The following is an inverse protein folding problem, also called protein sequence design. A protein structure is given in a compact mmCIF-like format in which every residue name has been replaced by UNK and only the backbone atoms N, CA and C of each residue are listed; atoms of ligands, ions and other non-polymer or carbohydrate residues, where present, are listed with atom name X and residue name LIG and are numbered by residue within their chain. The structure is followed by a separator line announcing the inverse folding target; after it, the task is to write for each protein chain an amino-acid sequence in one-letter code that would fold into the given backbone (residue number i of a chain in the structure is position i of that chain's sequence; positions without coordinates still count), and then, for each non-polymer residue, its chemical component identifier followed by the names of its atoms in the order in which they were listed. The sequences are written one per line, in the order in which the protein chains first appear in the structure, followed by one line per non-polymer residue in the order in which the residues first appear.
data_IF_988450835547
#
_entry.id   IF_988450835547
#
_cell.length_a   1.000
_cell.length_b   1.000
_cell.length_c   1.000
_cell.angle_alpha   90.00
_cell.angle_beta   90.00
_cell.angle_gamma   90.00
#
_symmetry.space_group_name_H-M   'P 1'
#
loop_
_entity.id
_entity.type
_entity.pdbx_description
1 polymer ?
#
# COMPACT_ATOMS: atom_id res chain seq x y z
N UNK A 1 -15.47 -9.87 7.77
CA UNK A 1 -16.25 -10.38 9.34
C UNK A 1 -17.69 -10.68 9.31
N UNK A 2 -18.37 -11.37 9.78
CA UNK A 2 -20.09 -11.63 10.17
C UNK A 2 -20.09 -11.21 11.52
N UNK A 3 -21.58 -10.97 11.94
CA UNK A 3 -22.05 -10.38 12.86
C UNK A 3 -21.51 -11.61 14.04
N UNK A 4 -21.02 -12.75 13.91
CA UNK A 4 -21.09 -13.51 15.19
C UNK A 4 -19.00 -13.30 15.49
N UNK A 5 -18.76 -13.18 14.49
CA UNK A 5 -16.89 -12.63 14.57
C UNK A 5 -17.03 -11.52 14.84
N UNK A 6 -17.42 -10.54 14.61
CA UNK A 6 -17.89 -9.04 15.56
C UNK A 6 -18.06 -9.18 16.93
N UNK A 7 -19.08 -9.88 17.20
CA UNK A 7 -19.38 -10.44 18.89
C UNK A 7 -18.23 -10.90 19.56
N UNK A 8 -17.79 -12.13 18.93
CA UNK A 8 -16.94 -12.90 19.45
C UNK A 8 -15.79 -11.61 20.01
N UNK A 9 -15.03 -11.00 18.33
CA UNK A 9 -14.08 -9.63 18.68
C UNK A 9 -14.36 -8.86 20.29
N UNK A 10 -15.65 -8.69 20.17
CA UNK A 10 -15.90 -7.62 21.54
C UNK A 10 -15.71 -8.25 22.70
N UNK A 11 -16.56 -9.40 22.94
CA UNK A 11 -16.40 -10.38 24.32
C UNK A 11 -14.70 -10.30 24.34
N UNK A 12 -14.10 -10.97 23.40
CA UNK A 12 -12.35 -10.85 23.92
C UNK A 12 -11.76 -9.67 24.11
N UNK A 13 -12.15 -8.32 23.32
CA UNK A 13 -11.57 -7.27 24.33
C UNK A 13 -12.28 -6.71 25.46
N UNK A 14 -13.46 -7.26 25.78
CA UNK A 14 -13.84 -7.11 27.62
C UNK A 14 -13.39 -8.63 27.91
N UNK A 15 -12.76 -9.32 28.02
CA UNK A 15 -11.99 -10.32 28.40
C UNK A 15 -12.97 -11.74 28.99
N UNK A 16 -14.07 -11.41 28.37
CA UNK A 16 -14.95 -12.42 28.27
C UNK A 16 -14.90 -13.67 27.35
N UNK A 17 -14.06 -13.39 26.40
CA UNK A 17 -13.53 -14.49 25.31
C UNK A 17 -12.26 -14.89 25.64
N UNK A 18 -11.70 -15.97 25.76
CA UNK A 18 -9.98 -15.89 25.47
C UNK A 18 -9.53 -15.45 23.45
N UNK A 19 -8.74 -14.93 23.71
CA UNK A 19 -8.19 -13.84 22.12
C UNK A 19 -7.24 -15.51 21.63
N UNK A 20 -6.88 -15.77 20.71
CA UNK A 20 -6.76 -16.26 19.27
C UNK A 20 -5.03 -16.99 19.68
N UNK A 21 -4.77 -15.46 19.73
CA UNK A 21 -3.25 -15.29 20.39
C UNK A 21 -2.99 -14.01 21.04
N UNK A 22 -2.08 -14.01 22.19
CA UNK A 22 -1.55 -12.75 22.88
C UNK A 22 -0.09 -13.11 23.06
N UNK A 23 0.14 -11.96 22.41
CA UNK A 23 1.55 -11.60 22.39
C UNK A 23 1.81 -10.32 23.46
N UNK A 24 2.85 -11.28 24.34
CA UNK A 24 3.33 -10.21 25.76
C UNK A 24 4.99 -10.11 25.94
N UNK A 25 5.43 -9.41 26.53
CA UNK A 25 6.67 -8.96 26.69
C UNK A 25 7.25 -8.13 25.15
N UNK A 26 6.84 -6.99 24.60
CA UNK A 26 6.41 -6.56 23.47
C UNK A 26 6.87 -5.40 23.59
N UNK A 27 7.92 -4.64 22.48
CA UNK A 27 8.17 -3.34 22.63
C UNK A 27 7.29 -2.92 21.52
N UNK A 28 5.99 -2.16 22.31
CA UNK A 28 4.97 -1.97 21.00
C UNK A 28 5.36 -0.48 20.25
N UNK A 29 5.27 -0.83 18.85
CA UNK A 29 5.11 0.45 18.10
C UNK A 29 3.95 1.40 18.19
N UNK A 30 3.72 2.71 19.00
CA UNK A 30 2.44 2.86 18.71
C UNK A 30 1.96 3.87 18.23
N UNK A 31 2.20 3.70 16.80
CA UNK A 31 1.93 4.61 15.41
C UNK A 31 0.69 5.89 15.23
N UNK A 32 -0.60 5.68 16.40
CA UNK A 32 -1.00 6.75 16.77
C UNK A 32 -0.83 7.72 17.63
N UNK A 33 0.67 7.38 18.31
CA UNK A 33 0.34 8.22 19.50
C UNK A 33 1.93 8.66 19.31
N UNK A 34 2.70 8.20 18.09
CA UNK A 34 3.89 8.37 17.60
C UNK A 34 5.15 7.86 19.45
N UNK A 35 4.79 6.88 20.05
CA UNK A 35 6.14 6.68 21.39
C UNK A 35 5.96 5.17 21.17
N UNK A 36 7.29 4.28 21.84
CA UNK A 36 7.28 2.87 22.23
C UNK A 36 6.30 2.99 23.95
N UNK A 37 5.62 1.51 23.63
CA UNK A 37 5.15 1.22 24.87
C UNK A 37 6.23 -0.16 25.28
N UNK A 38 6.57 0.16 26.65
CA UNK A 38 7.69 -0.18 27.06
C UNK A 38 7.17 -1.96 27.28
N UNK A 39 7.35 -3.22 27.58
CA UNK A 39 6.65 -4.29 28.36
C UNK A 39 5.02 -4.41 28.06
N UNK A 40 4.73 -4.25 26.81
CA UNK A 40 3.64 -4.21 26.21
C UNK A 40 3.31 -5.55 25.37
N UNK A 41 1.68 -5.40 25.42
CA UNK A 41 0.87 -6.67 25.08
C UNK A 41 -0.13 -6.26 23.74
N UNK A 42 -0.41 -7.54 23.08
CA UNK A 42 -1.57 -7.51 22.32
C UNK A 42 -2.45 -8.78 22.25
N UNK A 43 -3.34 -8.69 22.21
CA UNK A 43 -4.42 -9.65 22.28
C UNK A 43 -5.28 -10.08 20.67
N UNK A 44 -5.09 -10.88 19.89
CA UNK A 44 -5.58 -11.07 18.65
C UNK A 44 -7.08 -12.07 18.75
N UNK A 45 -7.61 -11.71 17.99
CA UNK A 45 -9.37 -12.47 17.99
C UNK A 45 -9.73 -12.35 16.39
N UNK A 46 -9.79 -13.39 15.66
CA UNK A 46 -10.34 -13.64 14.52
C UNK A 46 -9.62 -12.46 13.14
N UNK A 47 -8.05 -12.64 13.62
CA UNK A 47 -7.32 -11.78 13.03
C UNK A 47 -6.90 -10.43 12.71
N UNK A 48 -7.85 -9.67 13.95
CA UNK A 48 -7.86 -8.61 14.13
C UNK A 48 -7.20 -8.41 15.76
N UNK A 49 -6.87 -7.24 15.74
CA UNK A 49 -6.38 -6.66 16.97
C UNK A 49 -7.45 -6.21 18.34
N UNK A 50 -7.75 -7.27 18.81
CA UNK A 50 -8.82 -6.91 20.24
C UNK A 50 -8.67 -5.85 21.28
N UNK A 51 -7.27 -6.01 21.74
CA UNK A 51 -6.81 -5.30 22.52
C UNK A 51 -5.54 -5.39 22.96
N UNK A 52 -5.06 -3.89 23.23
CA UNK A 52 -3.53 -3.62 23.37
C UNK A 52 -3.44 -2.75 24.73
N UNK A 53 -2.71 -3.82 25.76
CA UNK A 53 -1.96 -3.42 27.06
C UNK A 53 -3.40 -3.75 27.86
N UNK A 54 -4.14 -4.94 27.51
CA UNK A 54 -5.19 -5.10 28.86
C UNK A 54 -5.25 -5.37 29.76
N UNK A 55 -6.23 -4.26 30.89
CA UNK A 55 -6.08 -4.30 32.53
C UNK A 55 -6.69 -5.25 32.88
N UNK A 56 -6.86 -6.16 32.31
CA UNK A 56 -7.74 -7.63 32.93
C UNK A 56 -6.51 -9.10 32.54
N UNK A 57 -6.72 -9.86 33.45
CA UNK A 57 -5.56 -11.17 32.92
C UNK A 57 -6.45 -11.75 32.00
N UNK A 58 -5.34 -11.76 30.86
CA UNK A 58 -5.65 -12.83 29.70
C UNK A 58 -5.90 -14.22 29.74
N UNK A 59 -6.77 -14.46 28.56
CA UNK A 59 -6.77 -15.63 27.80
C UNK A 59 -6.67 -16.19 27.01
N UNK A 60 -5.90 -16.57 26.25
CA UNK A 60 -5.60 -17.06 24.64
C UNK A 60 -5.28 -18.41 24.58
N UNK A 61 -5.55 -19.28 23.09
CA UNK A 61 -5.79 -20.05 22.57
C UNK A 61 -3.47 -20.55 22.43
N UNK A 62 -2.78 -19.47 22.55
CA UNK A 62 -1.45 -19.17 22.37
C UNK A 62 -1.17 -18.00 22.83
N UNK A 63 0.11 -18.26 23.23
CA UNK A 63 0.81 -17.11 24.19
C UNK A 63 2.30 -16.83 23.55
N UNK A 64 2.92 -16.06 23.16
CA UNK A 64 3.83 -15.86 22.17
C UNK A 64 4.42 -14.88 23.04
N UNK A 65 6.00 -15.08 23.45
CA UNK A 65 6.53 -14.57 24.63
C UNK A 65 7.77 -13.42 23.24
N UNK A 66 7.89 -12.29 22.98
CA UNK A 66 8.40 -11.49 22.17
C UNK A 66 9.72 -11.12 23.00
N UNK A 67 9.96 -11.39 23.88
CA UNK A 67 11.49 -11.55 24.63
C UNK A 67 11.90 -9.63 24.90
N UNK A 68 11.16 -8.96 24.59
CA UNK A 68 11.61 -6.92 24.44
C UNK A 68 11.72 -6.82 23.10
N UNK A 69 11.26 -7.69 21.62
CA UNK A 69 11.23 -6.94 20.44
C UNK A 69 10.39 -6.38 20.59
N UNK A 70 10.45 -5.70 18.72
CA UNK A 70 9.41 -4.79 18.68
C UNK A 70 8.27 -5.72 18.26
N UNK A 71 7.21 -4.78 18.66
CA UNK A 71 6.11 -5.28 17.64
C UNK A 71 5.16 -4.29 17.32
N UNK A 72 5.43 -3.80 15.35
CA UNK A 72 4.98 -3.12 14.98
C UNK A 72 3.79 -3.30 13.83
N UNK A 73 2.94 -2.34 13.80
CA UNK A 73 2.24 -2.94 12.01
C UNK A 73 2.66 -3.22 11.36
N UNK A 74 2.78 -4.09 10.32
CA UNK A 74 3.22 -4.32 9.28
C UNK A 74 3.43 -3.57 8.13
N UNK A 75 4.33 -3.57 7.25
CA UNK A 75 4.46 -2.25 6.06
C UNK A 75 3.88 -2.33 5.14
N UNK A 76 2.95 -1.18 4.61
CA UNK A 76 2.54 -1.60 3.77
C UNK A 76 2.75 -0.68 2.39
N UNK A 77 3.15 -1.65 1.05
CA UNK A 77 3.50 -0.80 -0.46
C UNK A 77 2.36 -0.42 -0.79
N UNK A 78 1.94 0.99 -1.15
CA UNK A 78 1.30 1.61 -1.61
C UNK A 78 0.90 1.52 -3.40
N UNK A 79 2.10 1.19 -3.89
CA UNK A 79 2.19 1.18 -5.32
C UNK A 79 3.59 0.05 -5.62
N UNK A 80 3.06 -1.08 -6.41
CA UNK A 80 4.33 -1.73 -7.11
C UNK A 80 3.62 -2.96 -8.07
N UNK A 81 4.63 -3.06 -9.04
CA UNK A 81 4.71 -4.47 -10.15
C UNK A 81 4.83 -5.63 -9.89
N UNK A 82 4.72 -6.88 -9.23
CA UNK A 82 5.09 -7.97 -8.85
C UNK A 82 6.42 -8.22 -10.13
N UNK A 83 5.64 -8.01 -11.51
CA UNK A 83 6.24 -8.67 -12.67
C UNK A 83 7.59 -8.15 -13.22
N UNK A 84 7.59 -6.75 -12.63
CA UNK A 84 9.03 -6.25 -12.96
C UNK A 84 10.40 -7.18 -11.93
N UNK A 85 9.58 -7.18 -10.58
CA UNK A 85 10.58 -8.50 -10.39
C UNK A 85 11.42 -9.80 -11.16
N UNK A 86 10.47 -10.03 -12.13
CA UNK A 86 10.19 -11.45 -12.31
C UNK A 86 9.80 -12.78 -11.52
N UNK A 87 9.78 -12.41 -10.69
CA UNK A 87 9.21 -13.60 -9.18
C UNK A 87 7.89 -13.77 -9.93
N UNK A 88 7.36 -14.98 -9.47
CA UNK A 88 5.95 -15.34 -8.96
C UNK A 88 5.61 -14.67 -7.89
N UNK A 89 4.10 -14.73 -7.48
CA UNK A 89 3.69 -13.88 -6.09
C UNK A 89 3.67 -14.86 -5.09
N UNK A 90 4.36 -16.24 -5.31
CA UNK A 90 4.90 -16.96 -3.63
C UNK A 90 6.52 -16.42 -4.00
N UNK A 91 7.33 -16.13 -5.17
CA UNK A 91 8.43 -16.27 -4.75
C UNK A 91 9.23 -14.47 -4.32
N UNK A 92 7.99 -13.99 -4.45
CA UNK A 92 7.88 -12.36 -4.18
C UNK A 92 7.77 -12.73 -2.30
N UNK A 93 6.77 -13.30 -1.79
CA UNK A 93 6.17 -13.26 -0.61
C UNK A 93 7.79 -13.79 0.27
N UNK A 94 8.40 -15.11 0.02
CA UNK A 94 8.97 -15.30 0.29
C UNK A 94 10.22 -14.39 0.52
N UNK A 95 10.62 -13.16 -0.52
CA UNK A 95 11.32 -12.31 -0.08
C UNK A 95 10.85 -11.05 0.55
N UNK A 96 9.54 -10.62 0.44
CA UNK A 96 8.85 -9.39 1.23
C UNK A 96 8.59 -9.72 2.45
N UNK A 97 8.02 -10.54 2.47
CA UNK A 97 6.96 -11.06 4.00
C UNK A 97 8.18 -11.12 4.94
N UNK A 98 9.74 -11.78 5.31
CA UNK A 98 10.33 -11.66 6.14
C UNK A 98 11.09 -10.21 6.48
N UNK A 99 10.67 -9.58 5.51
CA UNK A 99 11.22 -8.12 5.85
C UNK A 99 10.31 -7.34 6.00
N UNK A 100 9.11 -7.51 6.40
CA UNK A 100 7.84 -7.13 7.22
C UNK A 100 6.69 -6.38 6.56
N UNK A 101 6.92 -6.62 5.17
CA UNK A 101 6.13 -6.71 4.35
C UNK A 101 4.36 -7.19 4.42
N UNK A 102 3.98 -6.50 5.16
CA UNK A 102 2.75 -7.39 5.02
C UNK A 102 1.00 -7.03 4.09
N UNK A 103 1.49 -5.91 3.40
CA UNK A 103 0.57 -5.50 2.59
C UNK A 103 1.13 -4.91 1.43
N UNK A 104 0.39 -4.93 -0.17
CA UNK A 104 0.78 -4.69 -1.01
C UNK A 104 -0.41 -4.08 -1.85
N UNK A 105 -0.32 -2.78 -2.47
CA UNK A 105 -1.26 -2.04 -3.73
C UNK A 105 -0.27 -2.68 -4.62
N UNK A 106 -0.80 -3.54 -5.59
CA UNK A 106 -0.34 -4.60 -7.11
C UNK A 106 -1.39 -3.96 -7.97
N UNK A 107 -0.80 -3.48 -9.59
CA UNK A 107 -0.79 -3.37 -10.30
C UNK A 107 -0.48 -4.62 -11.20
N UNK A 108 -1.19 -5.31 -11.79
CA UNK A 108 -0.25 -6.39 -12.64
C UNK A 108 -0.50 -6.27 -14.29
N UNK A 109 0.20 -4.76 -14.39
CA UNK A 109 -0.48 -4.28 -15.51
C UNK A 109 0.65 -5.10 -17.02
N UNK A 110 1.39 -6.24 -17.10
CA UNK A 110 2.25 -6.67 -17.73
C UNK A 110 1.66 -7.83 -17.96
N UNK A 111 1.10 -8.37 -17.00
CA UNK A 111 0.25 -9.70 -17.10
C UNK A 111 -0.81 -9.18 -17.95
N UNK A 112 -1.80 -8.30 -17.53
CA UNK A 112 -3.28 -7.35 -18.16
C UNK A 112 -2.89 -7.07 -19.35
N UNK A 113 -1.56 -6.24 -20.08
CA UNK A 113 -1.53 -6.63 -21.20
C UNK A 113 -1.29 -7.54 -21.88
N UNK A 114 -0.87 -8.61 -21.48
CA UNK A 114 -0.23 -9.94 -22.17
C UNK A 114 -1.36 -10.95 -22.41
N UNK A 115 -2.27 -11.23 -21.09
CA UNK A 115 -3.10 -12.34 -21.07
C UNK A 115 -4.72 -11.59 -20.46
N UNK A 116 -4.84 -10.01 -20.54
CA UNK A 116 -6.21 -9.70 -20.00
C UNK A 116 -6.51 -10.20 -18.81
N UNK A 117 -8.33 -9.77 -18.76
CA UNK A 117 -8.76 -10.10 -17.48
C UNK A 117 -8.78 -11.65 -16.93
N UNK A 118 -7.96 -12.69 -17.73
CA UNK A 118 -7.13 -14.00 -17.03
C UNK A 118 -5.89 -13.85 -16.42
N UNK A 119 -4.92 -12.92 -17.07
CA UNK A 119 -3.72 -12.54 -16.33
C UNK A 119 -4.27 -11.82 -14.90
N UNK A 120 -5.06 -11.06 -14.56
CA UNK A 120 -5.51 -10.53 -13.43
C UNK A 120 -5.95 -11.34 -12.40
N UNK A 121 -6.73 -12.04 -12.83
CA UNK A 121 -7.46 -13.12 -12.29
C UNK A 121 -6.31 -14.23 -11.97
N UNK A 122 -5.53 -14.45 -12.87
CA UNK A 122 -4.79 -15.55 -12.24
C UNK A 122 -3.79 -14.86 -10.75
N UNK A 123 -2.88 -13.64 -11.04
CA UNK A 123 -2.51 -12.97 -10.10
C UNK A 123 -3.43 -12.88 -8.53
N UNK A 124 -4.34 -12.25 -8.75
CA UNK A 124 -5.03 -12.25 -7.72
C UNK A 124 -5.23 -13.48 -6.68
N UNK A 125 -5.51 -14.95 -7.45
CA UNK A 125 -5.89 -15.95 -6.77
C UNK A 125 -4.90 -16.69 -6.17
N UNK A 126 -3.76 -16.14 -7.36
CA UNK A 126 -1.96 -16.59 -6.42
C UNK A 126 -2.11 -16.00 -4.84
N UNK A 127 -1.77 -14.97 -5.19
CA UNK A 127 -1.74 -13.97 -4.31
C UNK A 127 -3.08 -13.84 -3.00
N UNK A 128 -4.33 -14.30 -3.50
CA UNK A 128 -4.78 -14.78 -2.30
C UNK A 128 -4.65 -15.85 -1.52
N UNK A 129 -3.36 -16.98 -1.88
CA UNK A 129 -3.14 -18.12 -0.93
C UNK A 129 -1.80 -17.55 -0.58
N UNK A 130 -1.45 -16.55 -0.41
CA UNK A 130 -0.24 -16.14 0.11
C UNK A 130 -0.42 -15.32 1.66
N UNK A 131 0.55 -15.49 2.60
CA UNK A 131 0.48 -14.20 3.79
C UNK A 131 0.56 -13.31 3.82
N UNK A 132 -0.09 -12.31 3.09
CA UNK A 132 0.26 -11.32 2.77
C UNK A 132 -1.37 -10.32 2.22
N UNK A 133 -1.73 -9.43 2.68
CA UNK A 133 -2.66 -8.65 2.44
C UNK A 133 -2.47 -7.96 1.15
N UNK A 134 -3.49 -7.91 -0.21
CA UNK A 134 -3.23 -7.89 -1.51
C UNK A 134 -4.28 -6.68 -1.99
N UNK A 135 -4.20 -5.76 -2.75
CA UNK A 135 -5.15 -5.40 -3.15
C UNK A 135 -5.01 -4.57 -4.43
N UNK A 136 -5.78 -5.32 -5.33
CA UNK A 136 -5.55 -4.92 -6.72
C UNK A 136 -5.70 -3.53 -6.81
N UNK A 137 -4.65 -2.84 -7.85
CA UNK A 137 -4.93 -1.61 -8.28
C UNK A 137 -4.85 -1.96 -10.15
N UNK A 138 -6.07 -1.70 -10.71
CA UNK A 138 -6.62 -2.93 -11.72
C UNK A 138 -6.06 -1.25 -13.41
N UNK A 139 -5.05 -2.03 -14.14
CA UNK A 139 -4.08 -1.06 -14.72
C UNK A 139 -5.15 -0.69 -15.79
N UNK A 140 -5.16 1.04 -15.59
CA UNK A 140 -5.76 1.69 -16.68
C UNK A 140 -5.32 1.46 -18.48
N UNK A 141 -4.18 0.64 -18.93
CA UNK A 141 -3.75 0.20 -20.23
C UNK A 141 -4.89 -0.61 -20.59
N UNK A 142 -5.05 -1.84 -19.72
CA UNK A 142 -6.09 -2.92 -19.98
C UNK A 142 -7.69 -2.23 -20.07
N UNK A 143 -8.08 -1.05 -18.95
CA UNK A 143 -9.16 -0.92 -19.28
C UNK A 143 -9.41 -0.08 -20.61
N UNK A 144 -8.17 0.78 -20.77
CA UNK A 144 -8.25 1.23 -22.36
C UNK A 144 -9.13 0.65 -23.65
N UNK A 145 -8.51 -0.82 -23.41
CA UNK A 145 -9.31 -1.72 -24.51
C UNK A 145 -11.00 -1.99 -24.61
N UNK A 146 -10.94 -1.92 -23.32
CA UNK A 146 -12.38 -1.54 -23.59
C UNK A 146 -13.74 -0.48 -24.15
N UNK A 147 -14.47 -1.12 -24.74
CA UNK A 147 -15.37 0.03 -25.60
C UNK A 147 -16.54 0.76 -25.13
N UNK A 148 -17.06 0.64 -23.99
CA UNK A 148 -17.80 1.29 -23.12
C UNK A 148 -17.15 2.01 -21.41
N UNK A 149 -17.89 2.46 -21.21
CA UNK A 149 -18.12 2.36 -19.87
C UNK A 149 -18.37 1.91 -19.10
N UNK A 150 -19.65 0.70 -19.40
CA UNK A 150 -19.94 0.20 -18.46
C UNK A 150 -19.31 -1.02 -18.42
N UNK A 151 -18.54 -1.75 -19.42
CA UNK A 151 -18.06 -2.64 -19.36
C UNK A 151 -16.47 -2.21 -18.47
N UNK A 152 -16.37 -1.06 -18.69
CA UNK A 152 -15.00 -0.67 -17.77
C UNK A 152 -15.77 -0.62 -15.89
N UNK A 153 -16.93 -0.26 -15.96
CA UNK A 153 -17.40 -0.57 -14.49
C UNK A 153 -17.65 -1.80 -14.28
N UNK A 154 -18.08 -2.35 -14.72
CA UNK A 154 -18.55 -4.25 -14.83
C UNK A 154 -16.96 -4.75 -14.25
N UNK A 155 -15.57 -4.72 -15.50
CA UNK A 155 -14.42 -4.84 -15.09
C UNK A 155 -13.98 -4.66 -13.66
N UNK A 156 -13.87 -3.37 -12.81
CA UNK A 156 -13.60 -2.73 -12.04
C UNK A 156 -14.32 -3.67 -10.38
N UNK A 157 -15.55 -3.73 -10.92
CA UNK A 157 -16.46 -4.65 -9.95
C UNK A 157 -16.55 -6.02 -10.07
N UNK A 158 -15.92 -6.37 -10.87
CA UNK A 158 -15.65 -8.04 -11.09
C UNK A 158 -14.86 -8.36 -10.37
N UNK A 159 -13.58 -7.45 -10.59
CA UNK A 159 -11.99 -7.66 -9.91
C UNK A 159 -12.07 -7.42 -8.62
N UNK A 160 -13.19 -6.19 -8.25
CA UNK A 160 -13.25 -5.82 -6.81
C UNK A 160 -11.81 -4.63 -6.44
N UNK A 161 -11.45 -4.32 -7.73
CA UNK A 161 -10.05 -3.39 -7.43
C UNK A 161 -10.54 -2.11 -6.36
N UNK A 162 -9.31 -1.88 -5.60
CA UNK A 162 -9.57 -0.77 -4.83
C UNK A 162 -9.28 0.33 -5.37
N UNK A 163 -8.67 0.52 -6.68
CA UNK A 163 -7.84 2.10 -7.11
C UNK A 163 -7.74 1.40 -8.65
N UNK A 164 -8.13 2.43 -9.76
CA UNK A 164 -7.34 2.45 -10.95
C UNK A 164 -6.51 3.35 -11.44
N UNK A 165 -5.12 2.77 -12.14
CA UNK A 165 -4.47 3.28 -12.73
C UNK A 165 -3.17 2.23 -13.44
N UNK A 166 -2.24 3.07 -13.66
CA UNK A 166 -1.86 4.00 -13.33
C UNK A 166 -2.55 5.06 -14.94
N UNK A 167 -2.84 6.21 -14.48
CA UNK A 167 -2.86 6.73 -15.57
C UNK A 167 -2.20 8.51 -15.89
N UNK A 168 -1.82 8.16 -16.96
CA UNK A 168 -0.49 9.66 -17.15
C UNK A 168 -1.79 10.86 -17.67
N UNK A 169 -0.67 11.75 -16.67
CA UNK A 169 -1.37 12.99 -16.30
C UNK A 169 -1.23 13.91 -17.72
N UNK A 170 -0.63 13.99 -19.02
CA UNK A 170 -0.34 14.08 -19.83
C UNK A 170 -1.75 14.00 -20.95
N UNK A 171 -2.57 12.72 -20.70
CA UNK A 171 -3.82 12.22 -21.46
C UNK A 171 -4.94 12.38 -20.81
N UNK A 172 -4.97 13.03 -19.16
CA UNK A 172 -6.19 13.50 -18.67
C UNK A 172 -7.42 14.03 -19.66
N UNK A 173 -6.94 15.00 -20.87
CA UNK A 173 -8.14 15.51 -21.77
C UNK A 173 -8.58 14.37 -23.23
N UNK A 174 -7.73 13.27 -23.03
CA UNK A 174 -8.34 12.40 -24.33
C UNK A 174 -9.68 11.59 -23.43
N UNK A 175 -10.91 11.44 -24.91
CA UNK A 175 -11.58 10.93 -24.13
C UNK A 175 -11.88 9.82 -23.76
N UNK A 176 -11.16 8.94 -24.01
CA UNK A 176 -10.77 7.68 -23.35
C UNK A 176 -10.53 7.51 -22.38
N UNK A 177 -9.48 8.52 -21.84
CA UNK A 177 -9.21 8.46 -20.63
C UNK A 177 -10.61 9.31 -19.61
N UNK A 178 -11.24 10.07 -19.81
CA UNK A 178 -12.36 10.77 -19.55
C UNK A 178 -13.47 9.59 -19.47
N UNK A 179 -13.51 8.46 -20.56
CA UNK A 179 -14.68 7.08 -20.04
C UNK A 179 -13.80 6.55 -18.86
N UNK A 180 -12.80 6.32 -18.99
CA UNK A 180 -12.29 5.60 -17.74
C UNK A 180 -12.18 6.13 -16.45
N UNK A 181 -11.81 7.42 -16.43
CA UNK A 181 -12.39 8.07 -15.12
C UNK A 181 -13.74 8.46 -14.71
N UNK A 182 -15.07 8.35 -15.63
CA UNK A 182 -16.20 8.04 -15.66
C UNK A 182 -16.52 6.75 -15.17
N UNK A 183 -15.87 5.52 -14.93
CA UNK A 183 -16.38 4.37 -15.31
C UNK A 183 -15.97 4.16 -13.62
N UNK A 184 -14.95 4.88 -13.19
CA UNK A 184 -13.72 4.41 -11.84
C UNK A 184 -15.04 5.28 -11.08
N UNK A 185 -15.41 6.62 -11.25
CA UNK A 185 -16.17 7.55 -10.09
C UNK A 185 -17.53 6.46 -10.14
N UNK A 186 -18.31 6.24 -11.46
CA UNK A 186 -19.36 5.11 -11.11
C UNK A 186 -18.83 3.69 -10.56
N UNK A 187 -17.89 3.27 -10.51
CA UNK A 187 -17.18 2.01 -9.15
C UNK A 187 -17.08 2.73 -8.26
N UNK A 188 -17.01 3.70 -7.68
CA UNK A 188 -16.69 4.07 -6.75
C UNK A 188 -15.08 4.04 -5.81
N UNK A 189 -14.23 4.13 -7.21
CA UNK A 189 -12.61 3.89 -6.74
C UNK A 189 -11.83 4.87 -6.97
N UNK A 190 -10.86 4.68 -6.40
CA UNK A 190 -10.17 6.09 -6.90
C UNK A 190 -9.08 5.66 -7.82
N UNK A 191 -8.56 6.89 -8.36
CA UNK A 191 -7.50 6.72 -10.03
C UNK A 191 -5.84 7.14 -9.18
N UNK A 192 -5.09 6.55 -9.42
CA UNK A 192 -4.08 6.24 -9.38
C UNK A 192 -3.61 6.93 -10.97
N UNK A 193 -2.33 8.23 -10.63
CA UNK A 193 -1.59 8.95 -11.31
C UNK A 193 -0.27 8.42 -11.99
N UNK A 194 0.34 8.56 -12.73
CA UNK A 194 1.21 8.40 -13.14
C UNK A 194 1.97 9.88 -14.04
N UNK A 195 2.68 11.03 -13.32
CA UNK A 195 2.97 12.10 -14.02
C UNK A 195 3.90 12.73 -13.90
N UNK A 196 5.19 11.79 -14.15
CA UNK A 196 6.93 12.26 -14.30
C UNK A 196 7.16 13.59 -15.10
N UNK A 197 8.17 14.75 -14.47
CA UNK A 197 8.03 15.59 -15.53
C UNK A 197 7.11 16.64 -15.37
N UNK A 198 5.67 16.69 -14.55
CA UNK A 198 4.81 17.44 -15.02
C UNK A 198 5.06 18.74 -14.49
N UNK A 199 4.66 19.92 -15.10
CA UNK A 199 4.76 21.35 -14.64
C UNK A 199 3.58 21.56 -13.79
N UNK A 200 3.63 22.49 -13.03
CA UNK A 200 2.29 23.02 -11.55
C UNK A 200 0.88 23.11 -12.57
N UNK A 201 0.95 23.58 -13.44
CA UNK A 201 -0.62 23.27 -14.23
C UNK A 201 -0.97 22.36 -14.68
N UNK A 202 -0.23 21.15 -15.25
CA UNK A 202 -0.51 20.14 -16.11
C UNK A 202 -0.94 19.09 -14.79
N UNK A 203 -0.49 19.37 -13.38
CA UNK A 203 -0.66 18.81 -12.28
C UNK A 203 -1.96 19.07 -12.43
N UNK A 204 -2.44 20.18 -12.20
CA UNK A 204 -3.32 20.70 -11.72
C UNK A 204 -4.71 20.20 -12.56
N UNK A 205 -4.53 19.89 -14.06
CA UNK A 205 -5.27 19.50 -14.37
C UNK A 205 -5.32 18.07 -14.23
N UNK A 206 -4.49 17.34 -13.72
CA UNK A 206 -4.29 15.74 -13.85
C UNK A 206 -5.63 15.89 -12.44
N UNK A 207 -4.99 16.28 -11.16
CA UNK A 207 -5.92 16.72 -9.66
C UNK A 207 -7.18 16.99 -10.46
N UNK A 208 -7.25 17.90 -10.78
CA UNK A 208 -9.32 18.45 -11.34
C UNK A 208 -9.53 17.10 -12.35
N UNK A 209 -9.03 16.10 -13.08
CA UNK A 209 -9.35 15.17 -13.28
C UNK A 209 -9.81 14.04 -12.54
N UNK A 210 -9.29 14.27 -11.15
CA UNK A 210 -9.59 13.09 -9.79
C UNK A 210 -8.52 11.96 -10.04
N UNK A 211 -6.99 12.54 -10.64
CA UNK A 211 -6.50 11.47 -10.07
C UNK A 211 -5.78 12.27 -8.59
N UNK A 212 -5.35 10.94 -7.75
CA UNK A 212 -5.62 11.45 -6.31
C UNK A 212 -4.27 10.85 -5.45
N UNK A 213 -3.44 10.44 -6.44
CA UNK A 213 -1.95 10.32 -5.76
C UNK A 213 -0.97 10.45 -7.17
N UNK A 214 0.64 10.20 -6.88
CA UNK A 214 1.31 10.15 -7.53
C UNK A 214 2.87 9.54 -7.08
N UNK A 215 3.66 8.94 -7.74
CA UNK A 215 4.90 8.31 -7.54
C UNK A 215 6.33 8.70 -8.08
N UNK A 216 6.22 9.52 -8.96
CA UNK A 216 7.47 10.12 -9.61
C UNK A 216 7.93 11.38 -9.30
N UNK A 217 7.49 11.55 -8.39
CA UNK A 217 8.44 13.34 -7.37
C UNK A 217 9.83 12.69 -7.79
N UNK A 218 10.49 13.71 -8.24
CA UNK A 218 12.28 13.44 -8.19
C UNK A 218 12.85 14.77 -7.42
N UNK A 219 12.09 15.45 -6.55
CA UNK A 219 12.39 16.69 -6.42
C UNK A 219 11.26 17.39 -4.99
N UNK A 220 11.48 17.98 -4.05
CA UNK A 220 11.23 19.12 -3.14
C UNK A 220 9.75 19.27 -3.81
N UNK A 221 10.13 20.18 -5.26
CA UNK A 221 9.18 21.49 -5.54
C UNK A 221 8.32 20.33 -6.35
N UNK A 222 8.79 19.50 -6.88
CA UNK A 222 7.82 17.98 -7.62
C UNK A 222 6.61 17.91 -6.25
N UNK A 223 6.75 17.69 -5.24
CA UNK A 223 6.22 17.05 -3.91
C UNK A 223 5.44 18.32 -3.47
N UNK A 224 6.01 19.56 -2.99
CA UNK A 224 5.07 20.44 -2.96
C UNK A 224 3.96 20.85 -3.80
N UNK A 225 4.40 20.56 -5.00
CA UNK A 225 2.89 21.19 -6.33
C UNK A 225 2.22 19.99 -6.00
N UNK A 226 2.18 18.97 -5.95
CA UNK A 226 1.11 18.18 -6.18
C UNK A 226 0.51 17.94 -4.99
N UNK A 227 1.29 17.74 -3.33
CA UNK A 227 0.49 18.52 -2.58
C UNK A 227 -0.44 19.68 -1.91
N UNK A 228 0.13 20.78 -3.36
CA UNK A 228 -0.77 22.22 -3.43
C UNK A 228 -2.24 21.69 -3.62
N UNK A 229 -1.83 20.68 -5.09
CA UNK A 229 -3.37 19.91 -5.44
C UNK A 229 -4.12 19.24 -4.50
N UNK A 230 -4.03 18.35 -3.96
CA UNK A 230 -4.54 17.95 -3.06
C UNK A 230 -4.25 16.44 -3.10
N UNK A 231 -3.43 16.30 -3.78
CA UNK A 231 -2.99 14.57 -4.57
C UNK A 231 -1.79 14.27 -2.89
N UNK A 232 -1.88 12.90 -3.12
CA UNK A 232 -0.93 12.14 -2.32
C UNK A 232 0.23 12.00 -2.83
N UNK A 233 1.26 11.90 -2.27
CA UNK A 233 2.84 11.68 -2.91
C UNK A 233 3.18 9.98 -2.55
N UNK A 234 3.12 9.40 -3.11
CA UNK A 234 4.29 7.96 -2.57
C UNK A 234 5.31 8.21 -3.04
N UNK A 235 6.13 8.14 -2.28
CA UNK A 235 8.13 8.48 -2.37
C UNK A 235 8.01 7.36 -2.47
N UNK A 236 9.28 6.87 -3.98
CA UNK A 236 9.46 5.45 -4.25
C UNK A 236 10.54 5.10 -4.25
N UNK A 237 10.91 4.02 -4.19
CA UNK A 237 12.20 3.06 -3.66
C UNK A 237 12.54 2.22 -4.26
N UNK A 238 12.24 2.27 -5.72
CA UNK A 238 12.40 1.65 -6.61
C UNK A 238 14.16 0.93 -7.14
N UNK A 239 14.17 -0.36 -7.60
CA UNK A 239 15.59 -0.32 -8.19
C UNK A 239 16.13 0.33 -9.34
N UNK A 240 15.61 1.40 -10.35
CA UNK A 240 16.30 1.90 -11.08
C UNK A 240 15.75 3.45 -10.60
N UNK A 241 14.96 4.03 -9.94
CA UNK A 241 14.25 4.83 -9.41
C UNK A 241 14.11 5.25 -7.99
N UNK A 242 14.88 5.33 -7.32
CA UNK A 242 15.75 5.74 -5.68
C UNK A 242 15.71 6.82 -5.15
N UNK A 243 14.33 7.63 -5.41
CA UNK A 243 13.73 8.85 -4.83
C UNK A 243 13.90 9.14 -3.23
N UNK A 244 13.88 8.36 -2.39
CA UNK A 244 13.77 8.07 -1.45
C UNK A 244 14.27 9.35 0.07
N UNK A 245 15.62 8.69 -0.40
CA UNK A 245 16.88 9.77 0.16
C UNK A 245 16.64 11.29 0.10
N UNK A 246 16.37 11.44 -1.24
CA UNK A 246 15.97 13.15 -1.73
C UNK A 246 15.04 13.67 -0.87
N UNK A 247 14.02 12.80 -1.43
CA UNK A 247 12.50 13.72 -0.93
C UNK A 247 12.35 13.30 0.56
N UNK A 248 12.81 12.63 1.17
CA UNK A 248 13.05 12.70 2.56
C UNK A 248 13.97 13.56 3.08
N UNK A 249 14.85 13.67 3.05
CA UNK A 249 15.85 14.99 3.34
C UNK A 249 14.64 16.08 3.41
N UNK A 250 14.77 16.01 2.39
CA UNK A 250 14.01 17.54 1.87
C UNK A 250 12.38 17.72 2.65
N UNK A 251 11.79 16.73 2.81
CA UNK A 251 10.53 16.88 3.97
C UNK A 251 10.92 17.26 4.61
N UNK A 252 11.96 16.32 5.60
CA UNK A 252 12.72 16.69 7.10
C UNK A 252 12.69 18.60 6.92
N UNK A 253 14.16 18.54 6.38
CA UNK A 253 14.53 19.86 5.99
C UNK A 253 13.83 21.33 5.86
N UNK A 254 12.22 20.88 5.34
CA UNK A 254 11.42 21.97 4.69
C UNK A 254 10.20 21.67 5.77
N UNK A 255 10.36 20.72 6.77
CA UNK A 255 9.15 20.87 7.89
C UNK A 255 7.90 20.56 6.76
N UNK A 256 7.83 19.39 5.89
CA UNK A 256 6.38 19.32 5.16
C UNK A 256 5.51 18.40 5.93
N UNK A 257 4.65 18.74 5.78
CA UNK A 257 3.66 17.72 6.24
C UNK A 257 3.52 16.45 6.07
N UNK A 258 3.60 15.24 6.76
CA UNK A 258 3.43 14.12 6.02
C UNK A 258 2.18 13.08 5.82
N UNK A 259 1.17 13.67 6.04
CA UNK A 259 -0.35 13.18 6.33
C UNK A 259 -0.45 12.41 5.11
N UNK A 260 -0.58 13.18 3.71
CA UNK A 260 -0.56 12.68 2.83
C UNK A 260 0.62 11.86 1.67
N UNK A 261 1.57 11.24 2.34
CA UNK A 261 3.05 10.80 2.24
C UNK A 261 2.79 9.60 2.39
N UNK A 262 2.87 8.52 1.51
CA UNK A 262 3.19 7.66 1.21
C UNK A 262 4.42 7.00 1.00
N UNK A 263 4.65 5.25 1.21
CA UNK A 263 5.69 4.73 0.47
C UNK A 263 5.60 4.15 -0.39
N UNK A 264 6.42 3.48 -1.30
CA UNK A 264 5.61 2.63 -2.62
C UNK A 264 7.10 1.66 -2.91
N UNK A 265 7.26 0.84 -3.22
CA UNK A 265 8.56 0.18 -4.11
C UNK A 265 8.80 0.56 -5.77
N UNK A 266 7.40 0.33 -6.17
CA UNK A 266 7.43 0.51 -8.05
C UNK A 266 8.00 -1.00 -8.69
N UNK A 267 8.82 -0.25 -9.20
CA UNK A 267 9.52 -1.55 -10.45
C UNK A 267 10.90 -2.26 -8.91
N UNK A 268 11.11 -3.03 -8.33
CA UNK A 268 12.20 -3.79 -7.79
C UNK A 268 12.02 -5.29 -8.71
N UNK A 269 13.59 -5.26 -8.64
CA UNK A 269 14.36 -6.60 -9.12
C UNK A 269 14.26 -7.54 -7.79
N UNK A 270 13.98 -8.80 -8.60
CA UNK A 270 14.65 -10.05 -7.50
C UNK A 270 15.76 -9.45 -6.82
N UNK A 271 16.94 -9.75 -7.11
CA UNK A 271 18.50 -9.22 -6.75
C UNK A 271 17.91 -8.05 -5.73
N UNK A 272 17.41 -7.08 -6.30
CA UNK A 272 17.52 -6.36 -5.24
C UNK A 272 16.54 -6.46 -3.74
N UNK A 273 15.68 -6.91 -4.26
CA UNK A 273 14.70 -7.44 -2.87
C UNK A 273 15.78 -8.12 -2.47
N UNK A 274 16.53 -9.38 -2.43
CA UNK A 274 17.48 -9.94 -1.77
C UNK A 274 18.01 -9.60 -1.23
N UNK A 275 19.18 -8.97 -1.71
CA UNK A 275 20.05 -8.27 -1.09
C UNK A 275 19.94 -6.76 -0.22
N UNK A 276 18.77 -6.11 -0.38
CA UNK A 276 18.53 -4.89 0.29
C UNK A 276 16.89 -4.77 0.80
N UNK A 277 15.94 -5.77 0.65
CA UNK A 277 14.72 -6.45 1.12
C UNK A 277 13.61 -5.23 0.15
N UNK A 278 13.03 -5.72 0.73
CA UNK A 278 11.16 -4.75 0.08
C UNK A 278 10.97 -2.94 0.45
N UNK A 279 9.99 -2.86 0.76
CA UNK A 279 9.37 -2.01 1.30
C UNK A 279 9.91 -1.59 2.95
N UNK A 280 10.40 -2.31 3.45
CA UNK A 280 11.29 -1.97 4.75
C UNK A 280 13.01 -0.77 4.11
N UNK A 281 13.18 -1.15 3.37
CA UNK A 281 14.47 -0.07 2.79
C UNK A 281 13.96 1.28 2.72
N UNK A 282 12.84 1.23 2.49
CA UNK A 282 12.07 3.12 2.23
C UNK A 282 12.38 3.59 4.19
N UNK A 283 11.76 2.68 5.02
CA UNK A 283 11.59 3.03 6.30
C UNK A 283 13.51 3.27 7.19
N UNK A 284 14.33 2.49 6.81
CA UNK A 284 15.65 2.64 7.20
C UNK A 284 16.00 3.85 6.18
N UNK A 285 15.83 4.35 4.97
CA UNK A 285 16.77 5.41 4.04
C UNK A 285 16.12 6.53 5.05
N UNK A 286 14.47 6.37 4.92
CA UNK A 286 13.68 7.67 5.69
C UNK A 286 14.36 8.02 7.45
N UNK A 287 14.76 6.93 8.39
CA UNK A 287 15.26 6.64 9.39
C UNK A 287 16.77 7.67 9.17
N UNK A 288 17.45 7.40 8.32
CA UNK A 288 18.91 7.79 8.03
C UNK A 288 18.64 9.21 7.45
N UNK A 289 17.35 9.36 6.78
CA UNK A 289 17.76 11.13 6.84
C UNK A 289 17.42 11.75 7.79
N UNK A 290 16.72 11.56 9.08
CA UNK A 290 16.76 12.00 10.12
C UNK A 290 17.76 11.99 11.08
N UNK A 291 19.14 10.98 10.37
CA UNK A 291 20.25 11.20 11.78
C UNK A 291 21.35 12.06 10.83
N UNK A 292 21.31 13.13 10.15
CA UNK A 292 22.10 14.07 9.55
C UNK A 292 21.84 15.59 9.52
#
# INVERSE_FOLDING_TARGET
MNDRQLKELILAAKGKLPFDIYFYNARIVDVYRERIIDSGSVGIKNGIIAAVCPDFEPRATEFIDCRGMYLAPSFIDAHMHIESSKLTPFAYCEGAVPHGTGCVFFDPMQMSNTLGLKGIKAICEMLGEMPIESFLQLSSQYLSTLKTQDDITNVIKECRAKTVGEISGAVVGNEEIIKLLGAAKRADVKVNGHCPSMGFRDVQQAACAGLCDVHECESISDLEQRLACGMAVLVREGTIEPNCRTLCEGIVKNHIPTDDIMFCTDDKSAEDIKENGCIDTVSYTHLRAHET
#
